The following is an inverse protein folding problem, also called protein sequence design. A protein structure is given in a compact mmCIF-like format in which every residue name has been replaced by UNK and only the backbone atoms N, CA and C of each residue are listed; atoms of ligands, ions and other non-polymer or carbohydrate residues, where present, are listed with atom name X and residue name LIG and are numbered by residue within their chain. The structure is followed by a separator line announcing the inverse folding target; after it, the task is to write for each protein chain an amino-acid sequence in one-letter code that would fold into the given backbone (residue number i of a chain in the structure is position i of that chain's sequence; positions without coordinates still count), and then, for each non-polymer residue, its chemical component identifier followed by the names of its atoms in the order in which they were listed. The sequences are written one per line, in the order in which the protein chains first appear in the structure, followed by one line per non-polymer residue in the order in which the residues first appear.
data_IF_975146885615
#
_entry.id   IF_975146885615
#
_cell.length_a   1.000
_cell.length_b   1.000
_cell.length_c   1.000
_cell.angle_alpha   90.00
_cell.angle_beta   90.00
_cell.angle_gamma   90.00
#
_symmetry.space_group_name_H-M   'P 1'
#
loop_
_entity.id
_entity.type
_entity.pdbx_description
1 polymer ?
#
# COMPACT_ATOMS: atom_id res chain seq x y z
N UNK A 1 15.29 -27.08 10.63
CA UNK A 1 15.74 -25.78 11.66
C UNK A 1 15.85 -25.40 10.19
N UNK A 2 15.37 -23.81 10.43
CA UNK A 2 15.02 -23.09 8.87
C UNK A 2 16.78 -22.08 9.33
N UNK A 3 17.47 -21.63 8.50
CA UNK A 3 18.53 -20.71 8.89
C UNK A 3 17.79 -19.31 8.52
N UNK A 4 18.05 -18.61 9.98
CA UNK A 4 17.68 -17.27 9.88
C UNK A 4 18.46 -16.16 8.99
N UNK A 5 19.80 -16.78 7.78
CA UNK A 5 20.54 -16.03 7.25
C UNK A 5 20.24 -16.16 5.88
N UNK A 6 19.11 -17.18 5.43
CA UNK A 6 18.50 -16.84 4.06
C UNK A 6 18.33 -15.55 3.85
N UNK A 7 18.69 -15.21 2.60
CA UNK A 7 18.34 -13.89 1.87
C UNK A 7 16.92 -14.22 1.54
N UNK A 8 15.95 -13.36 1.38
CA UNK A 8 15.00 -13.32 1.75
C UNK A 8 15.24 -13.67 -0.54
N UNK A 9 14.45 -14.45 -1.03
CA UNK A 9 13.75 -15.16 -2.03
C UNK A 9 13.48 -13.72 -2.85
N UNK A 10 14.27 -13.70 -4.16
CA UNK A 10 13.43 -12.32 -4.71
C UNK A 10 12.31 -12.29 -5.15
N UNK A 11 11.80 -11.19 -5.08
CA UNK A 11 10.41 -11.25 -5.90
C UNK A 11 10.14 -10.12 -6.85
N UNK A 12 10.34 -10.25 -7.68
CA UNK A 12 9.84 -9.70 -8.68
C UNK A 12 8.88 -8.76 -9.10
N UNK A 13 9.05 -7.04 -9.03
CA UNK A 13 8.20 -6.35 -8.57
C UNK A 13 8.04 -5.48 -9.73
N UNK A 14 6.34 -5.76 -10.37
CA UNK A 14 5.77 -5.16 -11.60
C UNK A 14 5.11 -3.86 -11.42
N UNK A 15 5.14 -2.65 -12.09
CA UNK A 15 4.42 -1.47 -11.78
C UNK A 15 3.21 -1.62 -13.03
N UNK A 16 2.21 -1.40 -13.13
CA UNK A 16 1.14 -1.69 -14.09
C UNK A 16 1.03 0.15 -14.21
N UNK A 17 0.65 0.63 -15.20
CA UNK A 17 0.04 1.68 -15.04
C UNK A 17 -1.69 1.16 -15.84
N UNK A 18 -2.32 1.94 -15.55
CA UNK A 18 -3.66 1.88 -15.95
C UNK A 18 -4.37 3.14 -16.68
N UNK A 19 -5.06 3.12 -18.13
CA UNK A 19 -5.43 4.00 -18.64
C UNK A 19 -6.35 4.58 -18.04
N UNK A 20 -6.69 4.69 -16.77
CA UNK A 20 -7.37 5.70 -15.99
C UNK A 20 -7.02 6.25 -15.52
N UNK A 21 -5.66 6.74 -15.05
CA UNK A 21 -5.19 6.71 -14.53
C UNK A 21 -4.51 6.15 -12.85
N UNK A 22 -4.72 5.09 -12.93
CA UNK A 22 -4.41 4.50 -11.58
C UNK A 22 -2.72 3.57 -11.69
N UNK A 23 -2.27 3.20 -11.16
CA UNK A 23 -1.35 2.35 -11.13
C UNK A 23 -1.56 1.05 -10.36
N UNK A 24 -1.09 0.16 -10.58
CA UNK A 24 -0.81 -1.24 -9.83
C UNK A 24 0.66 -1.56 -9.76
N UNK A 25 1.25 -1.99 -7.98
CA UNK A 25 2.24 -2.60 -7.48
C UNK A 25 1.76 -4.31 -7.46
N UNK A 26 2.72 -4.56 -8.34
CA UNK A 26 2.16 -6.09 -8.92
C UNK A 26 3.62 -6.65 -8.21
N UNK A 27 3.15 -7.95 -7.21
CA UNK A 27 4.91 -8.89 -6.40
C UNK A 27 4.16 -10.10 -7.41
N UNK A 28 5.42 -10.42 -8.12
CA UNK A 28 5.05 -12.28 -8.74
C UNK A 28 5.74 -12.90 -7.73
N UNK A 29 4.74 -13.60 -7.37
CA UNK A 29 5.62 -14.80 -6.47
C UNK A 29 5.05 -15.93 -6.87
N UNK A 30 6.64 -16.56 -6.52
CA UNK A 30 6.68 -18.03 -7.22
C UNK A 30 6.16 -18.70 -6.25
N UNK A 31 5.55 -19.68 -6.77
CA UNK A 31 4.87 -20.62 -6.25
C UNK A 31 5.78 -21.79 -4.95
N UNK A 32 6.99 -22.02 -5.03
CA UNK A 32 7.79 -22.29 -4.40
C UNK A 32 8.00 -21.14 -2.91
N UNK A 33 7.77 -19.72 -2.93
CA UNK A 33 7.74 -19.14 -2.10
C UNK A 33 6.03 -19.19 -1.45
N UNK A 34 5.55 -19.53 -1.66
CA UNK A 34 3.69 -20.08 -0.97
C UNK A 34 3.93 -20.49 0.94
N UNK A 35 5.05 -21.01 1.21
CA UNK A 35 5.43 -21.55 2.44
C UNK A 35 5.75 -20.53 3.30
N UNK A 36 6.15 -19.51 2.99
CA UNK A 36 6.53 -18.65 4.18
C UNK A 36 5.07 -17.58 4.35
N UNK A 37 4.53 -17.74 3.59
CA UNK A 37 2.92 -16.71 3.78
C UNK A 37 2.43 -17.14 4.83
N UNK A 38 2.41 -16.88 6.39
CA UNK A 38 1.69 -16.76 7.18
C UNK A 38 0.44 -16.64 7.61
N UNK A 39 -0.44 -17.59 7.50
CA UNK A 39 -2.20 -17.73 7.61
C UNK A 39 -2.73 -16.39 8.82
N UNK A 40 -1.51 -16.38 9.74
CA UNK A 40 -1.74 -15.50 10.71
C UNK A 40 -1.79 -13.87 10.04
N UNK A 41 -1.13 -13.81 9.34
CA UNK A 41 -0.67 -12.24 9.37
C UNK A 41 -1.59 -12.03 7.53
N UNK A 42 -2.12 -10.99 8.71
CA UNK A 42 -3.29 -10.69 6.95
C UNK A 42 -2.46 -10.08 5.94
N UNK A 43 -1.23 -9.57 5.85
CA UNK A 43 -0.57 -9.21 4.72
C UNK A 43 0.09 -9.96 4.08
N UNK A 44 -0.07 -11.17 4.10
CA UNK A 44 0.42 -12.19 3.72
C UNK A 44 0.15 -12.73 2.49
N UNK A 45 -0.99 -12.83 2.32
CA UNK A 45 -2.11 -12.77 0.88
C UNK A 45 -2.57 -12.03 0.61
N UNK A 46 -1.62 -11.08 0.36
CA UNK A 46 -1.69 -9.52 -0.86
C UNK A 46 -0.95 -9.97 -2.08
N UNK A 47 -1.68 -9.66 -3.13
CA UNK A 47 -1.08 -10.18 -4.63
C UNK A 47 -0.28 -8.64 -5.24
N UNK A 48 -0.99 -7.69 -5.04
CA UNK A 48 -0.76 -6.34 -5.57
C UNK A 48 -1.71 -5.27 -4.76
N UNK A 49 -1.16 -3.80 -4.83
CA UNK A 49 -1.65 -2.88 -4.74
C UNK A 49 -2.21 -2.12 -5.75
N UNK A 50 -3.54 -1.72 -5.46
CA UNK A 50 -3.67 -0.16 -6.60
C UNK A 50 -3.66 0.78 -6.07
N UNK A 51 -3.04 1.86 -6.77
CA UNK A 51 -3.44 2.96 -6.71
C UNK A 51 -4.08 3.85 -7.39
N UNK A 52 -5.23 4.39 -6.91
CA UNK A 52 -6.16 5.18 -7.38
C UNK A 52 -5.84 6.47 -7.90
N UNK A 53 -4.47 7.42 -7.12
CA UNK A 53 -3.68 8.44 -7.58
C UNK A 53 -2.54 8.30 -7.53
N UNK A 54 -1.85 9.45 -8.72
CA UNK A 54 -0.41 9.47 -8.32
C UNK A 54 -0.20 9.34 -6.89
N UNK A 55 0.63 8.90 -6.72
CA UNK A 55 1.54 8.69 -5.35
C UNK A 55 2.84 9.58 -4.70
N UNK A 56 3.52 10.05 -5.70
CA UNK A 56 4.56 10.51 -5.68
C UNK A 56 4.65 11.72 -5.23
N UNK A 57 2.93 12.44 -5.10
CA UNK A 57 3.03 13.45 -4.60
C UNK A 57 1.78 13.39 -3.35
N UNK A 58 1.75 12.29 -3.10
CA UNK A 58 0.65 12.32 -2.04
C UNK A 58 1.22 11.89 -0.27
N UNK A 59 1.58 13.14 0.31
CA UNK A 59 3.19 13.04 1.60
C UNK A 59 2.94 11.96 2.35
N UNK A 60 1.66 11.20 2.93
CA UNK A 60 1.15 9.74 3.68
C UNK A 60 -0.06 10.04 2.86
N UNK A 61 -0.10 8.23 3.21
CA UNK A 61 -1.61 7.46 3.37
C UNK A 61 -2.07 7.35 4.90
N UNK A 62 -3.20 6.87 5.14
CA UNK A 62 -3.98 6.26 6.39
C UNK A 62 -4.23 4.69 5.78
N UNK A 63 -3.79 3.48 6.85
CA UNK A 63 -3.92 2.57 6.39
C UNK A 63 -5.13 2.26 7.33
N UNK A 64 -6.18 1.10 6.81
CA UNK A 64 -7.46 0.23 7.38
C UNK A 64 -7.26 -1.36 7.03
N UNK A 65 -7.28 -1.82 8.35
CA UNK A 65 -7.24 -3.16 7.67
C UNK A 65 -8.84 -3.80 7.62
N UNK A 66 -9.70 -3.78 5.95
CA UNK A 66 -11.13 -4.20 5.98
C UNK A 66 -11.42 -5.50 6.26
N UNK A 67 -12.26 -6.01 7.18
CA UNK A 67 -12.44 -7.56 7.67
C UNK A 67 -13.83 -7.97 7.06
N UNK A 68 -14.47 -6.88 6.58
CA UNK A 68 -15.88 -7.47 6.02
C UNK A 68 -15.76 -7.55 4.00
N UNK A 69 -14.82 -7.78 3.43
CA UNK A 69 -14.83 -7.58 1.95
C UNK A 69 -15.15 -8.68 1.06
N UNK A 70 -16.22 -8.47 0.06
CA UNK A 70 -16.58 -9.89 0.05
C UNK A 70 -16.41 -10.12 -0.86
N UNK A 71 -14.85 -9.85 -1.74
CA UNK A 71 -14.14 -10.04 -2.39
C UNK A 71 -12.53 -9.99 -2.71
N UNK A 72 -12.01 -11.24 -3.01
CA UNK A 72 -10.29 -10.87 -2.88
C UNK A 72 -9.88 -9.76 -3.99
N UNK A 73 -10.40 -9.40 -5.04
CA UNK A 73 -10.00 -8.28 -6.25
C UNK A 73 -10.66 -7.27 -6.67
N UNK A 74 -11.77 -7.11 -6.27
CA UNK A 74 -12.78 -6.15 -6.44
C UNK A 74 -12.85 -4.74 -5.81
N UNK A 75 -12.80 -3.82 -6.61
CA UNK A 75 -12.94 -2.19 -5.71
C UNK A 75 -12.90 -2.39 -4.35
N UNK A 76 -12.09 -2.08 -3.97
CA UNK A 76 -12.55 -1.20 -2.39
C UNK A 76 -12.99 0.19 -2.03
N UNK A 77 -13.40 0.74 -2.35
CA UNK A 77 -13.83 2.07 -2.26
C UNK A 77 -14.85 2.37 -0.76
N UNK A 78 -14.48 3.59 -0.30
CA UNK A 78 -15.23 4.17 0.56
C UNK A 78 -16.17 5.22 0.23
N UNK A 79 -17.37 5.35 0.74
CA UNK A 79 -18.95 6.15 0.34
C UNK A 79 -18.91 6.62 1.72
N UNK A 80 -18.38 7.57 2.32
CA UNK A 80 -19.23 7.94 3.48
C UNK A 80 -18.87 9.81 3.56
N UNK A 81 -17.93 9.95 2.23
CA UNK A 81 -18.21 11.62 2.11
C UNK A 81 -16.77 12.38 3.24
N UNK A 82 -15.94 11.73 4.11
CA UNK A 82 -15.63 12.19 4.44
C UNK A 82 -13.67 11.35 4.48
N UNK A 83 -13.75 10.28 3.70
CA UNK A 83 -12.76 10.05 3.34
C UNK A 83 -12.68 9.77 1.84
N UNK A 84 -11.38 9.85 1.17
CA UNK A 84 -10.92 9.78 0.29
C UNK A 84 -10.51 8.06 -0.01
N UNK A 85 -10.93 6.87 -0.70
CA UNK A 85 -9.51 6.29 -0.92
C UNK A 85 -9.16 6.32 -1.88
N UNK A 86 -7.90 5.93 -1.42
CA UNK A 86 -6.17 6.43 -2.28
C UNK A 86 -5.28 5.24 -3.20
N UNK A 87 -5.64 4.15 -2.25
CA UNK A 87 -5.55 2.57 -2.74
C UNK A 87 -6.39 1.77 -1.89
N UNK A 88 -5.50 0.47 -2.37
CA UNK A 88 -6.17 -0.91 -1.51
C UNK A 88 -5.51 -2.07 -2.60
N UNK A 89 -5.30 -3.74 -1.66
CA UNK A 89 -4.97 -4.68 -2.03
C UNK A 89 -6.12 -4.94 -2.51
N UNK A 90 -5.28 -6.41 -3.33
CA UNK A 90 -6.18 -7.63 -3.94
C UNK A 90 -5.24 -8.28 -3.62
N UNK A 91 -6.03 -9.65 -3.15
CA UNK A 91 -5.70 -11.09 -2.43
C UNK A 91 -5.29 -12.11 -3.87
N UNK A 92 -4.33 -12.93 -3.11
CA UNK A 92 -4.03 -14.27 -4.08
C UNK A 92 -5.01 -14.80 -3.92
N UNK A 93 -5.37 -16.03 -5.03
CA UNK A 93 -6.10 -16.69 -5.08
C UNK A 93 -6.46 -17.43 -3.64
N UNK A 94 -6.21 -18.15 -3.37
CA UNK A 94 -5.79 -18.93 -1.81
C UNK A 94 -5.86 -18.15 -0.56
N UNK A 95 -6.13 -16.60 -0.98
CA UNK A 95 -6.35 -16.03 0.84
C UNK A 95 -7.44 -16.92 1.29
N UNK A 96 -7.49 -16.88 2.26
CA UNK A 96 -8.71 -17.71 3.43
C UNK A 96 -9.75 -16.22 3.40
N UNK A 97 -10.88 -16.99 4.12
CA UNK A 97 -12.10 -16.05 4.41
C UNK A 97 -11.74 -16.39 5.71
N UNK A 98 -12.21 -14.89 6.67
CA UNK A 98 -11.96 -15.11 7.74
C UNK A 98 -13.22 -15.17 8.66
N UNK A 99 -13.31 -14.99 10.22
CA UNK A 99 -14.37 -14.84 10.47
C UNK A 99 -15.88 -15.20 10.39
N UNK A 100 -16.94 -15.82 11.49
CA UNK A 100 -17.83 -16.24 10.98
C UNK A 100 -18.74 -15.79 9.61
N UNK A 101 -18.57 -14.48 9.55
CA UNK A 101 -19.28 -14.15 7.95
C UNK A 101 -18.66 -14.41 7.19
N UNK A 102 -17.62 -14.95 6.83
CA UNK A 102 -17.02 -15.65 5.86
C UNK A 102 -16.22 -14.46 4.92
N UNK A 103 -15.70 -13.36 5.41
CA UNK A 103 -15.21 -11.94 4.70
C UNK A 103 -13.86 -12.25 4.23
N UNK A 104 -13.23 -11.54 3.37
CA UNK A 104 -11.80 -11.59 3.47
C UNK A 104 -11.24 -10.13 4.12
N UNK A 105 -9.82 -10.39 4.88
CA UNK A 105 -9.50 -8.68 4.86
C UNK A 105 -8.40 -8.48 3.96
N UNK A 106 -8.41 -7.01 3.81
CA UNK A 106 -7.61 -6.50 2.88
C UNK A 106 -7.45 -4.91 3.27
N UNK A 107 -6.18 -5.11 2.99
CA UNK A 107 -5.73 -3.29 3.04
C UNK A 107 -5.99 -2.28 2.40
N UNK A 108 -6.37 -1.20 2.69
CA UNK A 108 -7.27 0.03 2.27
C UNK A 108 -5.75 1.21 3.20
N UNK A 109 -6.21 2.04 1.77
CA UNK A 109 -5.17 3.13 1.91
C UNK A 109 -6.11 4.53 1.51
N UNK A 110 -6.24 5.39 2.62
CA UNK A 110 -6.93 6.61 2.31
C UNK A 110 -6.81 7.92 3.11
N UNK A 111 -6.99 8.77 2.69
CA UNK A 111 -6.94 10.06 3.70
C UNK A 111 -8.24 10.75 3.92
N UNK A 112 -8.46 11.26 5.10
CA UNK A 112 -9.29 12.41 5.19
C UNK A 112 -9.72 14.15 4.89
N UNK A 113 -10.22 14.17 4.39
CA UNK A 113 -10.46 15.92 3.31
C UNK A 113 -9.68 16.93 4.21
N UNK A 114 -9.52 16.71 5.68
CA UNK A 114 -8.72 17.83 6.06
C UNK A 114 -7.16 17.27 6.10
N UNK A 115 -6.93 16.18 5.58
CA UNK A 115 -5.18 15.99 5.13
C UNK A 115 -4.97 16.24 4.28
N UNK A 116 -3.16 16.43 4.28
CA UNK A 116 -2.77 17.11 2.62
C UNK A 116 -3.13 16.69 1.62
N UNK A 117 -3.26 16.95 0.54
CA UNK A 117 -3.51 16.03 -0.65
C UNK A 117 -2.23 16.27 -1.29
N UNK A 118 -1.21 17.06 -1.22
CA UNK A 118 -0.07 16.96 -1.98
C UNK A 118 1.20 18.07 -1.40
N UNK A 119 2.38 17.79 -1.27
CA UNK A 119 3.43 18.11 -0.80
C UNK A 119 3.14 19.77 -0.74
N UNK A 120 2.81 19.99 -1.59
CA UNK A 120 2.47 21.76 -2.37
C UNK A 120 1.53 22.41 -0.83
N UNK A 121 0.75 21.67 0.14
CA UNK A 121 -0.11 21.89 1.18
C UNK A 121 0.76 21.73 2.36
N UNK A 122 2.18 21.82 2.36
CA UNK A 122 2.96 22.08 3.70
C UNK A 122 2.63 21.51 4.68
N UNK A 123 3.08 20.07 4.20
CA UNK A 123 2.57 18.82 5.77
C UNK A 123 3.42 18.93 6.75
N UNK A 124 2.64 19.78 7.95
CA UNK A 124 3.40 20.46 9.18
C UNK A 124 3.47 18.98 9.77
N UNK A 125 4.69 17.68 9.40
CA UNK A 125 4.62 16.95 10.05
C UNK A 125 4.73 15.91 11.51
N UNK A 126 4.71 17.56 12.03
CA UNK A 126 4.14 17.44 13.89
C UNK A 126 3.06 16.84 13.81
N UNK A 127 1.92 16.71 12.87
CA UNK A 127 0.68 16.43 12.77
C UNK A 127 0.39 15.17 11.87
N UNK A 128 1.46 14.35 11.70
CA UNK A 128 0.89 13.02 11.48
C UNK A 128 0.24 12.36 12.19
N UNK A 129 -0.93 11.79 11.28
CA UNK A 129 -1.46 10.85 12.32
C UNK A 129 -0.80 9.55 12.69
N UNK A 130 -0.98 8.94 13.94
CA UNK A 130 -0.05 7.67 14.04
C UNK A 130 -0.66 7.03 13.19
N UNK A 131 0.74 5.98 12.65
CA UNK A 131 0.38 4.91 11.69
C UNK A 131 0.09 5.35 10.06
N UNK A 132 0.31 6.64 9.91
CA UNK A 132 0.41 7.32 8.54
C UNK A 132 1.70 6.10 7.96
N UNK A 133 1.90 6.52 6.36
CA UNK A 133 2.97 5.37 6.14
C UNK A 133 3.16 6.76 4.71
N UNK A 134 4.44 6.59 4.32
CA UNK A 134 4.30 6.85 3.10
C UNK A 134 4.28 5.67 1.59
N UNK A 135 3.29 6.47 1.13
CA UNK A 135 2.67 5.49 -0.09
C UNK A 135 4.06 4.74 -0.47
N UNK A 136 5.05 5.59 -0.92
CA UNK A 136 6.13 4.69 -2.18
C UNK A 136 6.96 3.76 -1.22
N UNK A 137 6.87 3.63 0.11
CA UNK A 137 7.48 2.28 0.65
C UNK A 137 6.59 0.92 0.48
N UNK A 138 5.51 1.18 0.68
CA UNK A 138 4.44 0.31 0.66
C UNK A 138 4.29 -0.48 -0.48
N UNK A 139 4.64 -2.13 0.01
CA UNK A 139 4.42 -3.08 -1.42
C UNK A 139 3.52 -3.98 -0.82
N UNK A 140 2.95 -4.83 -1.92
CA UNK A 140 1.92 -6.18 -1.56
C UNK A 140 3.03 -6.98 0.23
N UNK A 141 2.39 -7.59 0.80
CA UNK A 141 3.24 -7.87 1.87
C UNK A 141 3.77 -7.24 3.14
N UNK A 142 4.41 -6.26 2.95
CA UNK A 142 5.01 -5.04 3.46
C UNK A 142 4.19 -4.08 3.80
N UNK A 143 4.42 -3.84 5.52
CA UNK A 143 3.91 -2.52 5.38
C UNK A 143 3.89 -0.79 5.37
N UNK A 144 5.52 -0.98 4.85
CA UNK A 144 5.33 0.47 4.32
C UNK A 144 6.14 1.43 5.90
N UNK A 145 6.77 1.96 5.76
CA UNK A 145 7.63 2.78 6.59
C UNK A 145 6.27 4.32 6.81
N UNK A 146 6.75 4.50 8.07
CA UNK A 146 6.12 6.03 8.61
C UNK A 146 7.06 7.11 7.37
N UNK A 147 6.44 7.95 7.13
CA UNK A 147 7.14 9.26 6.28
C UNK A 147 8.20 9.70 7.36
N UNK A 148 9.71 9.64 7.28
CA UNK A 148 10.71 10.20 7.73
C UNK A 148 10.65 11.51 7.54
N UNK A 149 10.94 12.63 8.48
CA UNK A 149 10.74 14.01 8.76
C UNK A 149 12.44 14.14 7.80
N UNK A 150 12.27 15.50 6.86
CA UNK A 150 13.21 15.77 6.21
C UNK A 150 13.72 15.43 4.66
N UNK A 151 13.38 14.46 4.64
CA UNK A 151 13.65 13.37 3.28
C UNK A 151 13.45 13.77 2.36
N UNK A 152 11.93 13.86 2.46
CA UNK A 152 10.70 14.53 1.59
C UNK A 152 11.29 15.35 0.86
N UNK A 153 11.55 16.57 1.26
CA UNK A 153 12.28 17.51 0.62
C UNK A 153 13.28 17.44 0.27
N UNK A 154 13.97 16.47 0.00
CA UNK A 154 15.61 16.05 -0.26
C UNK A 154 15.51 15.00 -1.59
N UNK A 155 14.71 14.41 -1.95
CA UNK A 155 14.17 13.17 -2.90
C UNK A 155 13.46 14.12 -3.91
N UNK A 156 12.17 14.98 -3.60
CA UNK A 156 11.52 15.43 -4.27
C UNK A 156 12.99 16.54 -5.02
N UNK A 157 12.94 17.24 -4.08
CA UNK A 157 14.41 18.64 -4.37
C UNK A 157 15.38 17.41 -5.77
N UNK A 158 15.69 16.19 -5.24
CA UNK A 158 16.93 15.64 -6.26
C UNK A 158 15.80 15.08 -7.50
N UNK A 159 14.72 14.81 -7.80
CA UNK A 159 13.64 14.34 -8.47
C UNK A 159 13.19 15.71 -9.39
N UNK A 160 13.08 16.77 -9.11
CA UNK A 160 13.19 18.05 -9.79
C UNK A 160 14.35 18.74 -10.73
N UNK A 161 15.49 18.52 -9.97
CA UNK A 161 16.61 18.41 -10.42
C UNK A 161 16.98 17.90 -11.54
N UNK A 162 16.47 16.38 -11.01
CA UNK A 162 16.77 15.08 -12.12
C UNK A 162 15.79 15.64 -13.51
N UNK A 163 14.60 15.71 -13.60
CA UNK A 163 13.73 16.57 -14.51
C UNK A 163 14.09 17.11 -15.10
N UNK A 164 14.77 18.41 -14.88
CA UNK A 164 14.90 19.68 -15.45
C UNK A 164 16.38 19.72 -15.69
N UNK A 165 17.53 18.90 -15.96
CA UNK A 165 18.17 18.60 -16.59
C UNK A 165 18.21 17.78 -17.71
#
# INVERSE_FOLDING_TARGET
MINPDSDPIPFETKIIDHGNGSTEIVRIIDDDNLEHWSKSNPLAFEASIIWLVPIEDQPYVRVALIGNAETRRGKLLLNDGKRRTVGYSKLTADAPRLGIDQHYERRMFYIKNNDPQSYNEEPKIAMLPVGALDPTTVLPTIRGEPPQRGIYKQLYQNFVDYMTK
#
